data_IF_415326520759
#
_entry.id   IF_415326520759
#
_cell.length_a   1.000
_cell.length_b   1.000
_cell.length_c   1.000
_cell.angle_alpha   90.00
_cell.angle_beta   90.00
_cell.angle_gamma   90.00
#
_symmetry.space_group_name_H-M   'P 1'
#
loop_
_entity.id
_entity.type
_entity.pdbx_description
1 polymer ?
#
# COMPACT_ATOMS: atom_id res chain seq x y z
N UNK A 1 -6.15 -25.65 -11.69
CA UNK A 1 -6.04 -24.16 -11.25
C UNK A 1 -4.73 -23.84 -11.26
N UNK A 2 -4.32 -22.88 -12.04
CA UNK A 2 -2.26 -22.31 -12.18
C UNK A 2 -2.54 -21.62 -10.83
N UNK A 3 -2.33 -21.41 -9.67
CA UNK A 3 -1.44 -20.16 -9.08
C UNK A 3 -0.55 -19.66 -9.62
N UNK A 4 -0.75 -17.93 -9.80
CA UNK A 4 -0.27 -17.31 -10.35
C UNK A 4 0.62 -16.26 -9.31
N UNK A 5 1.41 -15.90 -9.65
CA UNK A 5 3.06 -15.94 -8.10
C UNK A 5 2.40 -15.28 -7.35
N UNK A 6 2.80 -14.93 -6.28
CA UNK A 6 2.74 -14.84 -5.17
C UNK A 6 2.87 -13.41 -4.74
N UNK A 7 2.78 -12.16 -6.00
CA UNK A 7 3.69 -11.16 -6.39
C UNK A 7 2.37 -9.95 -5.83
N UNK A 8 2.94 -9.67 -4.28
CA UNK A 8 2.48 -8.49 -3.80
C UNK A 8 3.25 -7.52 -4.96
N UNK A 9 2.20 -6.56 -5.55
CA UNK A 9 1.93 -5.14 -5.50
C UNK A 9 2.41 -3.77 -5.10
N UNK A 10 3.51 -2.57 -5.16
CA UNK A 10 3.50 -1.72 -4.21
C UNK A 10 2.54 -0.94 -5.00
N UNK A 11 1.45 0.06 -4.25
CA UNK A 11 0.64 1.03 -5.30
C UNK A 11 1.32 2.53 -4.76
N UNK A 12 1.88 2.55 -3.63
CA UNK A 12 2.34 4.09 -3.45
C UNK A 12 3.65 3.87 -1.94
N UNK A 13 4.46 4.63 -1.93
CA UNK A 13 5.27 5.04 -0.97
C UNK A 13 5.81 6.49 -0.58
N UNK A 14 5.01 6.83 1.00
CA UNK A 14 5.58 8.04 1.04
C UNK A 14 6.53 8.13 2.51
N UNK A 15 7.47 9.28 2.49
CA UNK A 15 7.82 9.86 3.59
C UNK A 15 7.93 10.73 4.38
N UNK A 16 8.01 10.64 5.62
CA UNK A 16 8.02 11.26 6.88
C UNK A 16 8.79 11.21 7.53
N UNK A 17 9.79 12.50 8.12
CA UNK A 17 11.21 12.77 9.27
C UNK A 17 11.50 11.31 9.31
N UNK A 18 12.06 10.61 8.12
CA UNK A 18 12.98 9.41 8.47
C UNK A 18 11.98 8.10 8.35
N UNK A 19 11.00 8.23 8.34
CA UNK A 19 10.06 6.98 8.28
C UNK A 19 9.19 6.92 6.63
N UNK A 20 8.95 5.54 6.40
CA UNK A 20 8.50 5.25 4.92
C UNK A 20 7.05 4.70 5.59
N UNK A 21 6.20 5.01 5.12
CA UNK A 21 5.32 4.35 4.49
C UNK A 21 4.96 3.60 2.92
N UNK A 22 4.49 2.56 3.44
CA UNK A 22 3.97 1.81 2.30
C UNK A 22 2.65 1.11 2.02
N UNK A 23 2.01 1.32 0.84
CA UNK A 23 0.83 0.66 0.68
C UNK A 23 0.82 -0.87 -0.46
N UNK A 24 1.09 -1.69 0.10
CA UNK A 24 1.48 -3.39 -1.18
C UNK A 24 0.04 -3.74 -0.56
N UNK A 25 -0.28 -4.47 -2.08
CA UNK A 25 -1.69 -5.17 -2.61
C UNK A 25 -1.24 -6.45 -2.61
N UNK A 26 -1.80 -7.86 -2.17
CA UNK A 26 -1.20 -8.73 -2.60
C UNK A 26 -2.45 -10.06 -2.49
N UNK A 27 -2.61 -11.07 -3.59
CA UNK A 27 -4.07 -12.00 -3.28
C UNK A 27 -4.37 -12.42 -2.42
N UNK A 28 -5.42 -12.86 -1.92
CA UNK A 28 -5.99 -13.06 -0.96
C UNK A 28 -6.77 -14.44 -0.89
N UNK A 29 -7.49 -15.03 -0.64
CA UNK A 29 -8.59 -16.38 -0.58
C UNK A 29 -9.84 -16.01 -0.90
N UNK A 30 -10.05 -14.85 -0.24
CA UNK A 30 -11.38 -13.98 -0.67
C UNK A 30 -11.09 -12.39 -1.11
N UNK A 31 -10.42 -12.32 -1.89
CA UNK A 31 -9.97 -11.52 -3.25
C UNK A 31 -8.68 -10.76 -2.72
N UNK A 32 -8.42 -9.16 -2.79
CA UNK A 32 -7.50 -8.69 -2.54
C UNK A 32 -6.91 -8.16 -0.87
N UNK A 33 -6.11 -8.66 -0.43
CA UNK A 33 -5.70 -7.94 0.97
C UNK A 33 -4.33 -6.73 0.28
N UNK A 34 -5.31 -5.82 1.35
CA UNK A 34 -3.86 -3.97 1.24
C UNK A 34 -3.59 -4.31 2.50
N UNK A 35 -2.11 -4.03 2.25
CA UNK A 35 -1.72 -3.44 3.85
C UNK A 35 -1.01 -2.28 3.57
N UNK A 36 -0.80 -1.45 4.85
CA UNK A 36 0.28 -0.68 5.04
C UNK A 36 1.40 -1.39 6.18
N UNK A 37 2.70 -0.45 5.35
CA UNK A 37 3.53 -0.78 6.64
C UNK A 37 4.43 0.54 6.62
N UNK A 38 4.53 0.74 7.81
CA UNK A 38 5.36 1.38 8.58
C UNK A 38 6.93 1.21 8.93
N UNK A 39 7.97 1.30 7.98
CA UNK A 39 9.06 1.09 8.36
C UNK A 39 9.55 -0.63 8.09
N UNK A 40 8.19 -1.11 7.08
CA UNK A 40 8.15 -2.59 6.89
C UNK A 40 7.62 -3.12 8.30
N UNK A 41 7.03 -2.91 9.07
CA UNK A 41 6.20 -2.93 9.86
C UNK A 41 4.67 -3.07 9.42
N UNK A 42 3.78 -4.13 9.65
CA UNK A 42 2.19 -3.81 8.82
C UNK A 42 1.58 -3.08 9.80
N UNK A 43 0.79 -2.17 9.29
CA UNK A 43 0.26 -1.08 10.61
C UNK A 43 -1.60 -1.66 10.85
N UNK A 44 -1.83 -1.59 9.03
CA UNK A 44 -2.99 -2.32 9.16
C UNK A 44 -2.91 -3.03 8.02
N UNK A 45 -4.25 -3.86 7.66
CA UNK A 45 -4.60 -5.00 6.71
C UNK A 45 -5.96 -4.80 6.81
N UNK A 46 -6.33 -4.74 5.26
CA UNK A 46 -7.80 -5.29 5.17
C UNK A 46 -8.03 -6.05 3.76
N UNK A 47 -8.76 -6.55 3.65
CA UNK A 47 -9.45 -7.63 2.57
C UNK A 47 -10.40 -6.73 1.92
N UNK A 48 -10.46 -6.97 0.39
CA UNK A 48 -11.25 -6.38 -0.58
C UNK A 48 -11.90 -7.02 -1.38
N UNK A 49 -13.10 -7.41 -1.67
CA UNK A 49 -13.81 -8.81 -2.92
C UNK A 49 -13.22 -7.78 -4.42
N UNK A 50 -13.69 -6.43 -4.39
CA UNK A 50 -13.72 -5.77 -5.33
C UNK A 50 -12.32 -4.82 -5.53
N UNK A 51 -11.60 -4.61 -6.94
CA UNK A 51 -10.35 -4.04 -7.15
C UNK A 51 -10.63 -2.60 -6.72
N UNK A 52 -11.61 -2.14 -6.90
CA UNK A 52 -12.21 -0.58 -7.34
C UNK A 52 -12.12 0.06 -5.60
N UNK A 53 -13.24 -0.51 -4.88
CA UNK A 53 -12.92 -0.85 -3.28
C UNK A 53 -11.77 -0.30 -2.84
N UNK A 54 -10.63 -1.29 -3.04
CA UNK A 54 -9.50 -1.53 -2.97
C UNK A 54 -8.76 -0.25 -3.33
N UNK A 55 -8.61 0.09 -4.53
CA UNK A 55 -7.93 1.50 -5.05
C UNK A 55 -8.82 3.23 -4.49
N UNK A 56 -9.82 2.66 -4.32
CA UNK A 56 -10.46 3.95 -3.65
C UNK A 56 -10.02 4.40 -1.71
N UNK A 57 -9.55 2.91 -1.26
CA UNK A 57 -8.88 2.90 -0.03
C UNK A 57 -7.99 3.29 0.43
N UNK A 58 -7.18 3.24 -0.72
CA UNK A 58 -5.73 3.44 -0.93
C UNK A 58 -4.85 4.45 -1.30
N UNK A 59 -6.13 5.11 -2.20
CA UNK A 59 -6.09 6.50 -2.54
C UNK A 59 -6.45 7.91 -1.38
N UNK A 60 -7.77 7.40 -0.80
CA UNK A 60 -7.82 8.29 0.49
C UNK A 60 -6.79 7.83 1.45
N UNK A 61 -6.20 7.31 1.86
CA UNK A 61 -5.40 7.42 2.91
C UNK A 61 -4.16 8.03 2.31
N UNK A 62 -3.68 7.92 1.31
CA UNK A 62 -2.63 8.44 0.53
C UNK A 62 -2.81 9.97 0.81
N UNK A 63 -3.97 10.42 0.47
CA UNK A 63 -4.29 12.01 0.36
C UNK A 63 -4.27 12.45 1.93
N UNK A 64 -5.04 11.66 3.04
CA UNK A 64 -4.73 11.74 4.11
C UNK A 64 -3.82 11.90 4.57
N UNK A 65 -2.52 11.27 4.40
CA UNK A 65 -1.09 11.28 4.53
C UNK A 65 -0.47 12.27 4.17
N UNK A 66 -0.93 12.66 2.59
CA UNK A 66 0.16 13.46 2.08
C UNK A 66 -0.51 15.31 2.66
N UNK A 67 -2.01 15.11 3.36
CA UNK A 67 -2.17 16.15 4.41
C UNK A 67 -1.86 16.32 5.57
N UNK A 68 -0.97 15.40 6.15
CA UNK A 68 -0.42 15.62 6.80
C UNK A 68 1.22 15.74 6.85
N UNK A 69 1.53 15.93 5.70
CA UNK A 69 3.02 16.04 5.42
C UNK A 69 3.83 15.17 5.32
N UNK A 70 3.54 14.21 4.81
CA UNK A 70 3.99 12.90 4.37
C UNK A 70 4.24 13.41 2.38
N UNK A 71 5.00 13.03 1.88
CA UNK A 71 5.27 13.15 0.76
C UNK A 71 5.85 11.79 0.03
N UNK A 72 5.70 11.77 -1.71
CA UNK A 72 6.64 10.79 -2.19
C UNK A 72 8.17 11.16 -2.86
N UNK A 73 8.45 9.89 -2.36
CA UNK A 73 9.99 10.39 -2.93
C UNK A 73 9.96 10.17 -4.47
N UNK A 74 10.31 11.02 -4.96
CA UNK A 74 11.02 11.03 -6.20
C UNK A 74 12.65 10.68 -6.62
N UNK A 75 13.77 10.49 -5.33
CA UNK A 75 14.86 9.89 -5.27
C UNK A 75 15.08 8.65 -6.08
N UNK A 76 15.81 8.48 -7.22
CA UNK A 76 16.07 7.55 -7.46
C UNK A 76 16.91 6.47 -6.62
N UNK A 77 16.92 5.41 -6.34
CA UNK A 77 17.71 4.46 -6.00
C UNK A 77 19.11 4.98 -6.28
N UNK A 78 20.15 4.85 -5.75
CA UNK A 78 21.44 5.08 -6.01
C UNK A 78 21.74 3.72 -5.97
#
# INVERSE_FOLDING_TARGET
MRMLPNRRRILWKLFRAGQLVRCEVSPHPFGMELRYLVNGKPILSRVFEEWEALEVAAATWCEGLLHRGWHASNRPVA
#
